data_IF_423238671713
#
_entry.id   IF_423238671713
#
_cell.length_a   1.000
_cell.length_b   1.000
_cell.length_c   1.000
_cell.angle_alpha   90.00
_cell.angle_beta   90.00
_cell.angle_gamma   90.00
#
_symmetry.space_group_name_H-M   'P 1'
#
loop_
_entity.id
_entity.type
_entity.pdbx_description
1 polymer ?
#
# COMPACT_ATOMS: atom_id res chain seq x y z
N UNK A 1 13.11 -5.43 16.07
CA UNK A 1 13.31 -4.23 14.94
C UNK A 1 14.22 -4.33 13.71
N UNK A 2 15.00 -4.19 14.60
CA UNK A 2 16.36 -4.70 14.17
C UNK A 2 16.74 -5.42 12.77
N UNK A 3 16.54 -6.80 13.76
CA UNK A 3 16.62 -8.10 13.33
C UNK A 3 15.47 -8.13 11.82
N UNK A 4 14.67 -7.92 11.64
CA UNK A 4 13.74 -7.72 10.83
C UNK A 4 13.50 -6.90 9.65
N UNK A 5 14.63 -5.62 10.19
CA UNK A 5 14.66 -4.00 9.10
C UNK A 5 16.28 -3.78 8.62
N UNK A 6 16.93 -4.48 9.23
CA UNK A 6 18.29 -4.34 9.65
C UNK A 6 18.49 -3.20 9.87
N UNK A 7 20.04 -2.75 10.36
CA UNK A 7 20.22 -1.41 11.05
C UNK A 7 20.05 -0.05 10.73
N UNK A 8 20.29 -0.40 9.75
CA UNK A 8 20.61 1.28 8.83
C UNK A 8 19.09 1.90 8.44
N UNK A 9 18.40 0.42 7.68
CA UNK A 9 16.84 0.67 7.50
C UNK A 9 16.01 0.93 8.87
N UNK A 10 16.20 0.32 9.99
CA UNK A 10 15.51 0.11 11.01
C UNK A 10 15.89 1.68 11.73
N UNK A 11 16.72 2.28 11.69
CA UNK A 11 17.40 3.44 12.36
C UNK A 11 16.65 4.73 11.40
N UNK A 12 16.52 4.77 10.15
CA UNK A 12 15.84 5.75 9.63
C UNK A 12 14.26 5.59 9.35
N UNK A 13 13.48 4.41 9.41
CA UNK A 13 12.15 4.19 9.81
C UNK A 13 11.93 4.95 11.36
N UNK A 14 12.60 4.48 12.26
CA UNK A 14 12.87 4.82 13.69
C UNK A 14 12.80 6.43 13.83
N UNK A 15 13.89 7.17 12.77
CA UNK A 15 14.25 8.35 12.70
C UNK A 15 12.92 9.25 12.75
N UNK A 16 12.20 8.67 11.27
CA UNK A 16 11.00 9.14 10.56
C UNK A 16 9.55 9.09 11.62
N UNK A 17 9.82 7.88 12.48
CA UNK A 17 8.67 7.71 13.43
C UNK A 17 8.62 8.51 14.59
N UNK A 18 9.88 9.18 14.60
CA UNK A 18 10.10 9.72 15.65
C UNK A 18 10.21 9.21 17.23
N UNK A 19 9.83 8.07 17.65
CA UNK A 19 10.17 6.94 18.34
C UNK A 19 9.62 5.89 18.04
N UNK A 20 10.10 4.58 19.25
CA UNK A 20 10.16 3.37 19.13
C UNK A 20 8.31 2.75 19.07
N UNK A 21 7.86 3.76 20.40
CA UNK A 21 6.57 3.48 20.93
C UNK A 21 5.45 4.15 20.00
N UNK A 22 5.92 5.14 18.97
CA UNK A 22 5.47 5.78 17.93
C UNK A 22 4.95 4.66 16.49
N UNK A 23 6.46 3.87 16.99
CA UNK A 23 5.95 2.93 15.68
C UNK A 23 5.68 1.96 16.29
N UNK A 24 5.35 1.35 17.09
CA UNK A 24 5.37 0.51 17.27
C UNK A 24 3.12 0.72 17.39
N UNK A 25 2.63 1.97 17.60
CA UNK A 25 1.03 1.89 17.46
C UNK A 25 1.19 2.09 15.97
N UNK A 26 1.79 2.60 14.71
CA UNK A 26 1.56 2.65 13.50
C UNK A 26 0.80 1.25 12.79
N UNK A 27 0.16 1.39 11.98
CA UNK A 27 -0.20 0.07 11.10
C UNK A 27 0.84 -0.17 10.56
N UNK A 28 0.72 -1.74 9.93
CA UNK A 28 1.71 -1.95 8.60
C UNK A 28 2.14 -1.12 7.54
N UNK A 29 0.34 -0.79 7.18
CA UNK A 29 0.12 -0.02 5.72
C UNK A 29 0.85 1.48 5.83
N UNK A 30 0.75 1.99 6.87
CA UNK A 30 1.87 3.01 7.23
C UNK A 30 3.29 3.07 7.44
N UNK A 31 4.08 1.89 7.35
CA UNK A 31 4.90 2.07 7.71
C UNK A 31 5.54 1.25 6.63
N UNK A 32 5.12 0.89 5.84
CA UNK A 32 5.65 0.48 4.07
C UNK A 32 5.52 1.89 3.44
N UNK A 33 4.81 2.68 3.69
CA UNK A 33 4.86 4.15 2.88
C UNK A 33 5.51 5.23 3.85
N UNK A 34 6.02 5.06 4.72
CA UNK A 34 6.76 6.00 5.62
C UNK A 34 8.05 6.10 4.33
N UNK A 35 8.03 8.05 4.48
CA UNK A 35 9.10 8.69 3.98
C UNK A 35 8.34 8.88 2.20
N UNK A 36 7.44 8.24 2.05
CA UNK A 36 7.02 8.93 0.66
C UNK A 36 5.12 9.23 1.24
N UNK A 37 5.06 10.12 1.90
CA UNK A 37 3.97 10.96 2.31
C UNK A 37 3.42 11.98 1.17
N UNK A 38 4.86 12.50 1.25
CA UNK A 38 4.18 13.54 -0.33
C UNK A 38 4.02 13.36 -1.64
N UNK A 39 4.33 11.79 -1.99
CA UNK A 39 3.78 11.12 -3.35
C UNK A 39 2.27 10.19 -2.50
N UNK A 40 2.26 9.74 -1.27
CA UNK A 40 0.84 9.48 -1.06
C UNK A 40 -0.59 10.61 -1.08
N UNK A 41 0.31 11.66 -0.53
CA UNK A 41 -0.72 13.21 -0.68
C UNK A 41 -1.03 13.63 -2.35
N UNK A 42 -0.28 13.46 -2.97
CA UNK A 42 0.01 13.51 -4.57
C UNK A 42 -1.32 12.74 -5.38
N UNK A 43 -1.21 11.39 -4.94
CA UNK A 43 -1.46 10.56 -5.41
C UNK A 43 -3.75 10.47 -5.11
N UNK A 44 -3.45 10.82 -3.64
CA UNK A 44 -4.86 10.64 -3.10
C UNK A 44 -5.47 12.45 -4.38
N UNK A 45 -4.97 13.17 -4.19
CA UNK A 45 -5.68 14.57 -4.69
C UNK A 45 -5.41 14.33 -6.20
N UNK A 46 -4.65 14.06 -7.07
CA UNK A 46 -4.80 13.86 -8.09
C UNK A 46 -5.27 12.52 -9.02
N UNK A 47 -5.50 11.46 -7.99
CA UNK A 47 -6.02 10.07 -8.49
C UNK A 47 -4.90 9.10 -9.32
N UNK A 48 -3.76 9.89 -8.83
CA UNK A 48 -2.38 9.10 -9.49
C UNK A 48 -2.40 7.51 -8.81
N UNK A 49 -1.52 6.74 -9.42
CA UNK A 49 -1.37 5.27 -8.36
C UNK A 49 -0.24 5.92 -7.21
N UNK A 50 -0.93 5.22 -6.07
CA UNK A 50 -0.41 5.56 -4.82
C UNK A 50 1.17 5.14 -4.36
N UNK A 51 2.14 5.30 -4.32
CA UNK A 51 3.38 4.95 -3.60
C UNK A 51 3.22 3.63 -3.46
N UNK A 52 4.38 2.23 -4.01
CA UNK A 52 4.13 0.98 -3.22
C UNK A 52 4.95 0.62 -2.17
N UNK A 53 5.64 1.56 -1.93
CA UNK A 53 6.85 1.72 -0.79
C UNK A 53 7.74 2.81 -0.45
N UNK A 54 7.98 3.38 0.87
CA UNK A 54 8.58 4.43 0.89
C UNK A 54 10.16 4.10 1.24
N UNK A 55 10.66 4.53 2.04
CA UNK A 55 12.37 4.17 3.09
C UNK A 55 12.23 2.66 3.06
N UNK A 56 11.41 1.81 3.31
CA UNK A 56 11.64 0.40 3.59
C UNK A 56 11.91 -0.16 1.83
N UNK A 57 11.89 0.17 0.81
CA UNK A 57 13.12 0.28 -0.21
C UNK A 57 14.03 -0.01 -0.53
N UNK A 58 14.76 0.60 0.47
CA UNK A 58 16.20 0.93 0.69
C UNK A 58 16.56 -1.24 1.66
N UNK A 59 15.51 -1.51 2.24
CA UNK A 59 15.61 -2.68 2.77
C UNK A 59 16.33 -3.64 1.43
N UNK A 60 17.27 -5.33 1.70
CA UNK A 60 17.73 -5.54 0.45
C UNK A 60 16.86 -6.55 -0.25
N UNK A 61 16.07 -6.91 0.61
CA UNK A 61 14.84 -7.78 0.06
C UNK A 61 14.26 -7.45 -1.21
N UNK A 62 13.61 -6.02 -0.69
CA UNK A 62 12.76 -5.42 -1.38
C UNK A 62 13.49 -4.59 -2.59
N UNK A 63 14.59 -4.28 -2.03
CA UNK A 63 15.66 -3.54 -3.08
C UNK A 63 16.18 -4.93 -4.35
N UNK A 64 16.42 -6.09 -4.19
CA UNK A 64 16.49 -6.73 -5.34
C UNK A 64 15.65 -7.34 -5.74
N UNK A 65 14.13 -7.37 -5.12
CA UNK A 65 13.22 -8.31 -5.52
C UNK A 65 12.52 -7.36 -7.04
N UNK A 66 12.63 -8.05 -8.13
CA UNK A 66 11.85 -7.65 -9.24
C UNK A 66 10.36 -6.51 -9.31
N UNK A 67 10.46 -5.22 -10.07
CA UNK A 67 9.53 -4.03 -9.90
C UNK A 67 8.14 -4.73 -9.47
N UNK A 68 7.58 -5.70 -10.27
CA UNK A 68 6.23 -6.31 -9.85
C UNK A 68 6.09 -6.92 -8.18
N UNK A 69 6.88 -7.71 -8.00
CA UNK A 69 7.00 -8.06 -6.82
C UNK A 69 7.45 -7.52 -5.38
N UNK A 70 8.03 -6.28 -5.55
CA UNK A 70 8.57 -5.06 -4.48
C UNK A 70 7.26 -5.08 -3.98
N UNK A 71 6.57 -4.32 -4.39
CA UNK A 71 4.95 -3.76 -3.31
C UNK A 71 4.94 -5.26 -2.72
N UNK A 72 4.69 -6.30 -2.73
CA UNK A 72 4.02 -7.45 -2.32
C UNK A 72 5.16 -7.75 -0.95
N UNK A 73 6.11 -7.90 -1.39
CA UNK A 73 7.43 -8.38 -0.14
C UNK A 73 7.83 -6.86 0.99
N UNK A 74 7.72 -5.98 0.50
CA UNK A 74 7.55 -4.33 1.08
C UNK A 74 6.12 -4.86 2.29
N UNK A 75 5.37 -5.24 1.66
CA UNK A 75 4.11 -4.85 2.57
C UNK A 75 4.43 -6.29 3.24
N UNK A 76 5.08 -7.55 3.19
CA UNK A 76 5.38 -8.45 4.06
C UNK A 76 6.40 -7.88 5.28
N UNK A 77 7.68 -7.14 4.84
CA UNK A 77 8.33 -6.88 5.64
C UNK A 77 7.80 -5.42 6.27
N UNK A 78 6.90 -4.67 5.86
CA UNK A 78 6.27 -3.85 7.15
C UNK A 78 5.44 -4.26 8.12
N UNK A 79 4.85 -5.80 7.57
CA UNK A 79 3.89 -6.07 8.85
C UNK A 79 4.35 -7.05 10.31
N UNK A 80 5.88 -7.57 9.51
CA UNK A 80 6.61 -8.37 10.16
C UNK A 80 7.29 -7.22 10.88
N UNK A 81 7.81 -5.96 10.75
CA UNK A 81 8.40 -5.17 11.55
C UNK A 81 7.70 -3.90 12.44
N UNK A 82 6.53 -3.88 11.90
CA UNK A 82 5.13 -3.83 12.97
C UNK A 82 4.73 -4.38 14.23
N UNK A 83 5.16 -5.67 13.91
CA UNK A 83 4.40 -6.67 14.88
C UNK A 83 6.21 -6.87 16.17
N UNK A 84 7.38 -6.85 15.67
CA UNK A 84 8.75 -6.75 15.58
C UNK A 84 9.26 -5.18 16.71
N UNK A 85 7.94 -4.11 15.90
CA UNK A 85 8.23 -2.86 17.14
C UNK A 85 7.44 -3.10 18.21
N UNK A 86 6.35 -3.69 18.03
CA UNK A 86 5.59 -3.82 19.16
C UNK A 86 6.09 -4.75 20.42
N UNK A 87 7.14 -6.15 19.82
CA UNK A 87 7.51 -6.90 21.04
C UNK A 87 8.72 -6.32 21.35
N UNK A 88 9.45 -5.18 20.78
CA UNK A 88 10.34 -4.62 21.48
C UNK A 88 10.16 -3.40 22.71
N UNK A 89 8.89 -2.74 22.33
CA UNK A 89 8.62 -1.90 22.84
C UNK A 89 8.36 -2.76 24.85
N UNK A 90 7.57 -4.14 24.18
CA UNK A 90 7.44 -5.36 25.48
C UNK A 90 8.15 -5.67 26.10
N UNK A 91 9.91 -5.43 25.48
CA UNK A 91 10.84 -6.39 26.16
C UNK A 91 10.88 -7.68 26.13
N UNK A 92 10.06 -8.31 25.22
CA UNK A 92 10.06 -9.64 25.01
C UNK A 92 10.62 -10.47 24.46
N UNK A 93 12.05 -9.97 23.65
CA UNK A 93 13.16 -10.56 23.55
C UNK A 93 12.99 -10.61 22.02
N UNK A 94 14.31 -11.23 21.31
CA UNK A 94 13.92 -11.45 19.82
C UNK A 94 13.58 -12.99 19.56
N UNK A 95 12.19 -12.32 18.97
CA UNK A 95 11.66 -13.53 18.08
C UNK A 95 11.80 -14.05 16.91
N UNK A 96 12.74 -15.41 16.89
CA UNK A 96 13.44 -15.95 15.95
C UNK A 96 12.49 -16.21 14.28
N UNK A 97 10.87 -16.74 15.19
CA UNK A 97 10.11 -17.60 14.85
C UNK A 97 9.49 -16.07 13.59
N UNK A 98 9.50 -15.10 13.79
CA UNK A 98 9.14 -13.76 13.05
C UNK A 98 10.20 -13.69 11.59
N UNK A 99 11.54 -14.09 11.49
CA UNK A 99 12.45 -13.98 10.53
C UNK A 99 11.96 -15.07 9.59
N UNK A 100 11.78 -16.30 10.31
CA UNK A 100 11.46 -17.48 9.66
C UNK A 100 10.46 -17.29 8.92
N UNK A 101 8.90 -16.71 9.25
CA UNK A 101 7.92 -16.62 8.90
C UNK A 101 7.97 -15.48 7.43
N UNK A 102 8.51 -14.68 7.82
CA UNK A 102 9.04 -13.60 6.89
C UNK A 102 9.35 -14.03 5.67
N UNK A 103 10.73 -15.15 5.98
CA UNK A 103 11.45 -15.78 4.87
C UNK A 103 10.46 -16.75 4.09
N UNK A 104 9.79 -17.59 4.74
CA UNK A 104 8.78 -18.08 4.08
C UNK A 104 7.95 -17.12 2.92
N UNK A 105 7.41 -16.21 3.51
CA UNK A 105 6.64 -15.08 3.07
C UNK A 105 6.97 -14.84 1.84
N UNK A 106 8.24 -14.55 2.05
CA UNK A 106 9.16 -13.49 1.02
C UNK A 106 9.19 -14.64 -0.54
N UNK A 107 9.63 -15.81 0.35
CA UNK A 107 9.82 -17.20 -0.79
C UNK A 107 8.18 -17.78 -1.93
N UNK A 108 7.20 -17.88 -1.07
CA UNK A 108 5.50 -18.06 -1.40
C UNK A 108 5.82 -16.52 -2.84
N UNK A 109 6.17 -15.63 -2.21
CA UNK A 109 5.74 -14.01 -2.93
C UNK A 109 6.33 -14.37 -4.76
N UNK A 110 7.75 -15.02 -4.26
CA UNK A 110 8.85 -14.94 -5.41
C UNK A 110 8.28 -16.22 -6.41
N UNK A 111 7.36 -17.22 -5.58
CA UNK A 111 7.27 -18.54 -6.19
C UNK A 111 5.89 -18.02 -7.07
N UNK A 112 4.73 -17.06 -6.27
CA UNK A 112 3.77 -17.11 -7.01
C UNK A 112 3.53 -15.96 -8.00
N UNK A 113 4.59 -15.24 -7.65
CA UNK A 113 4.57 -14.23 -8.66
C UNK A 113 5.81 -13.86 -10.05
N UNK A 114 6.37 -15.12 -10.32
CA UNK A 114 7.48 -15.49 -11.00
C UNK A 114 7.19 -14.39 -12.42
N UNK A 115 6.06 -14.30 -13.02
CA UNK A 115 6.12 -13.69 -13.98
C UNK A 115 5.53 -12.30 -14.05
N UNK A 116 6.14 -10.97 -14.47
CA UNK A 116 4.99 -9.74 -14.69
C UNK A 116 3.60 -9.93 -14.71
N UNK A 117 2.74 -9.33 -14.29
CA UNK A 117 1.56 -9.11 -14.59
C UNK A 117 1.44 -8.64 -16.08
N UNK A 118 0.53 -9.39 -16.78
CA UNK A 118 -0.06 -8.87 -17.95
C UNK A 118 -0.92 -7.45 -17.60
N UNK A 119 0.27 -6.37 -18.14
CA UNK A 119 -0.67 -4.91 -18.00
C UNK A 119 -2.12 -5.14 -18.67
N UNK A 120 -3.33 -5.18 -18.49
CA UNK A 120 -4.24 -4.67 -19.12
C UNK A 120 -4.12 -3.13 -19.28
N UNK A 121 -4.17 -2.77 -20.59
CA UNK A 121 -4.04 -1.56 -20.81
C UNK A 121 -5.45 -1.08 -20.27
N UNK A 122 -5.09 0.10 -19.13
CA UNK A 122 -6.03 0.84 -18.40
C UNK A 122 -6.80 1.51 -19.26
N UNK A 123 -8.21 1.42 -19.49
CA UNK A 123 -8.94 2.16 -20.62
C UNK A 123 -8.21 4.10 -20.59
N UNK A 124 -7.99 4.37 -21.55
CA UNK A 124 -7.67 5.22 -22.01
C UNK A 124 -8.49 6.29 -21.09
N UNK A 125 -7.88 8.26 -21.19
CA UNK A 125 -8.99 9.12 -19.78
C UNK A 125 -9.62 9.05 -20.82
N UNK A 126 -9.60 9.22 -21.86
CA UNK A 126 -10.75 9.52 -22.71
C UNK A 126 -12.17 8.41 -22.92
N UNK A 127 -11.96 7.19 -22.43
CA UNK A 127 -12.35 6.17 -22.33
C UNK A 127 -13.62 6.07 -20.79
N UNK A 128 -12.87 6.91 -19.67
CA UNK A 128 -13.04 7.11 -18.81
C UNK A 128 -13.69 8.53 -18.71
N UNK A 129 -13.87 9.48 -19.17
CA UNK A 129 -14.42 10.40 -19.45
C UNK A 129 -16.36 10.47 -20.02
N UNK A 130 -15.65 9.76 -21.48
CA UNK A 130 -16.83 8.96 -22.03
C UNK A 130 -18.22 7.76 -21.27
N UNK A 131 -17.53 7.30 -20.55
CA UNK A 131 -18.05 6.54 -19.24
C UNK A 131 -18.79 7.54 -18.19
N UNK A 132 -18.10 8.85 -17.23
CA UNK A 132 -18.71 9.60 -16.95
C UNK A 132 -19.95 9.79 -17.58
N UNK A 133 -19.66 10.57 -18.86
CA UNK A 133 -20.62 11.23 -19.40
C UNK A 133 -21.52 10.31 -19.94
N UNK A 134 -21.75 9.49 -19.95
CA UNK A 134 -22.93 8.35 -20.28
C UNK A 134 -23.84 8.10 -18.79
N UNK A 135 -23.11 7.82 -17.63
CA UNK A 135 -23.46 7.96 -16.19
C UNK A 135 -24.36 8.98 -16.13
N UNK A 136 -23.75 10.30 -16.11
CA UNK A 136 -24.62 11.75 -16.57
C UNK A 136 -25.69 11.86 -17.21
N UNK A 137 -25.69 11.56 -18.44
CA UNK A 137 -26.45 11.79 -19.18
C UNK A 137 -27.80 10.87 -18.67
N UNK A 138 -27.48 9.48 -18.38
CA UNK A 138 -28.56 8.23 -18.25
C UNK A 138 -29.55 8.86 -16.34
N UNK A 139 -28.15 9.75 -15.61
CA UNK A 139 -29.18 9.75 -14.24
C UNK A 139 -29.63 11.09 -14.68
N UNK A 140 -28.98 12.08 -16.04
CA UNK A 140 -30.57 13.30 -16.37
C UNK A 140 -31.75 13.22 -16.22
N UNK A 141 -31.33 11.84 -17.49
CA UNK A 141 -32.99 11.57 -18.19
C UNK A 141 -34.00 10.94 -16.51
N UNK A 142 -33.56 9.57 -16.28
CA UNK A 142 -34.12 9.43 -14.74
C UNK A 142 -34.25 10.59 -13.89
N UNK A 143 -34.12 11.55 -13.95
CA UNK A 143 -34.30 12.62 -13.25
C UNK A 143 -35.43 13.87 -13.63
N UNK A 144 -35.15 13.79 -15.15
CA UNK A 144 -36.84 14.38 -16.27
C UNK A 144 -37.74 13.58 -15.77
N UNK A 145 -37.90 11.68 -15.88
CA UNK A 145 -38.77 11.99 -15.96
C UNK A 145 -39.36 10.97 -14.76
N UNK A 146 -38.96 11.17 -13.94
CA UNK A 146 -38.97 11.36 -12.12
C UNK A 146 -39.74 12.69 -12.03
N UNK A 147 -39.42 13.67 -12.60
CA UNK A 147 -40.04 15.15 -12.12
C UNK A 147 -41.40 15.23 -13.12
N UNK A 148 -41.51 14.63 -14.55
CA UNK A 148 -42.60 14.41 -15.32
C UNK A 148 -43.72 13.60 -14.27
N UNK A 149 -43.01 12.71 -14.10
CA UNK A 149 -44.30 11.45 -12.50
C UNK A 149 -45.49 12.78 -12.05
N UNK A 150 -44.03 13.24 -10.95
CA UNK A 150 -44.59 14.16 -9.93
C UNK A 150 -45.43 15.53 -10.22
N UNK A 151 -45.11 15.89 -11.56
CA UNK A 151 -46.01 16.91 -11.93
C UNK A 151 -47.24 16.59 -12.83
N UNK A 152 -47.36 14.97 -13.10
CA UNK A 152 -48.74 15.24 -13.81
C UNK A 152 -49.46 14.00 -13.08
N UNK A 153 -49.39 13.55 -11.55
CA UNK A 153 -50.14 13.61 -10.55
C UNK A 153 -50.98 11.80 -10.94
N UNK A 154 -49.73 11.09 -11.58
CA UNK A 154 -49.90 9.25 -11.49
C UNK A 154 -48.45 8.67 -10.90
#
# INVERSE_FOLDING_TARGET
TAAVLGTAVGARILARAGSLNKLATMPASTIQVLGAEKALFRALKTGTNPPKHGIIFQHAIVHAAPRWQRGKIARAVAAKAAIAARVDVHKAGLNQTLLDKLNIRVKEIEEKFKAPPIKESKPSQDQNRQRSDRYAKKNRSIRFKQRKRKNFGI
#
